data_IF_727071604255
#
_entry.id   IF_727071604255
#
_cell.length_a   1.000
_cell.length_b   1.000
_cell.length_c   1.000
_cell.angle_alpha   90.00
_cell.angle_beta   90.00
_cell.angle_gamma   90.00
#
_symmetry.space_group_name_H-M   'P 1'
#
loop_
_entity.id
_entity.type
_entity.pdbx_description
1 polymer ?
#
# COMPACT_ATOMS: atom_id res chain seq x y z
N UNK A 1 24.33 -17.35 -64.97
CA UNK A 1 25.55 -17.40 -64.12
C UNK A 1 25.23 -16.78 -62.71
N UNK A 2 24.22 -17.18 -61.69
CA UNK A 2 24.14 -16.59 -61.00
C UNK A 2 24.85 -16.31 -59.39
N UNK A 3 24.71 -15.82 -58.22
CA UNK A 3 24.82 -15.49 -57.07
C UNK A 3 26.09 -14.18 -57.56
N UNK A 4 25.13 -13.38 -57.21
CA UNK A 4 25.67 -12.04 -57.01
C UNK A 4 25.52 -10.48 -56.15
N UNK A 5 24.55 -11.01 -54.70
CA UNK A 5 24.24 -10.34 -54.06
C UNK A 5 23.39 -11.23 -52.60
N UNK A 6 24.15 -11.80 -52.19
CA UNK A 6 23.82 -13.00 -50.84
C UNK A 6 23.89 -12.11 -49.58
N UNK A 7 24.30 -11.21 -49.15
CA UNK A 7 24.46 -10.28 -48.12
C UNK A 7 24.33 -8.80 -48.04
N UNK A 8 22.90 -8.50 -47.84
CA UNK A 8 22.58 -7.28 -46.76
C UNK A 8 23.09 -7.41 -45.91
N UNK A 9 23.62 -6.18 -45.48
CA UNK A 9 23.83 -6.37 -43.47
C UNK A 9 22.58 -6.34 -42.93
N UNK A 10 22.33 -6.99 -42.54
CA UNK A 10 21.04 -7.30 -42.12
C UNK A 10 21.25 -6.02 -40.33
N UNK A 11 20.31 -4.55 -40.66
CA UNK A 11 19.99 -3.73 -39.59
C UNK A 11 20.98 -3.85 -38.54
N UNK A 12 21.42 -2.31 -38.22
CA UNK A 12 22.32 -2.04 -36.66
C UNK A 12 22.04 -2.79 -35.56
N UNK A 13 22.65 -3.29 -34.58
CA UNK A 13 22.26 -3.34 -33.45
C UNK A 13 21.58 -2.34 -33.02
N UNK A 14 20.55 -2.54 -32.16
CA UNK A 14 19.40 -0.93 -31.78
C UNK A 14 20.91 -0.94 -30.82
N UNK A 15 21.18 0.72 -30.08
CA UNK A 15 21.99 0.82 -29.12
C UNK A 15 21.08 0.97 -27.99
N UNK A 16 20.78 -0.18 -27.47
CA UNK A 16 20.46 -0.29 -26.14
C UNK A 16 21.29 0.91 -25.05
N UNK A 17 19.78 1.64 -24.24
CA UNK A 17 20.64 2.85 -23.65
C UNK A 17 21.35 2.85 -22.44
N UNK A 18 22.88 2.73 -23.34
CA UNK A 18 24.11 3.44 -22.73
C UNK A 18 24.04 4.49 -21.72
N UNK A 19 23.59 4.70 -20.95
CA UNK A 19 23.20 5.82 -19.78
C UNK A 19 23.09 5.60 -19.01
N UNK A 20 24.35 5.58 -17.89
CA UNK A 20 24.38 5.79 -16.36
C UNK A 20 24.39 5.10 -15.55
N UNK A 21 24.90 4.12 -15.15
CA UNK A 21 25.35 3.95 -13.63
C UNK A 21 24.44 4.14 -12.43
N UNK A 22 24.20 5.21 -11.96
CA UNK A 22 23.42 6.01 -11.21
C UNK A 22 21.51 5.86 -11.12
N UNK A 23 20.97 5.21 -12.24
CA UNK A 23 20.09 4.96 -12.72
C UNK A 23 19.49 3.40 -11.84
N UNK A 24 19.52 2.60 -10.84
CA UNK A 24 18.99 1.52 -10.71
C UNK A 24 17.79 1.58 -9.64
N UNK A 25 18.43 2.53 -8.51
CA UNK A 25 17.03 2.51 -7.69
C UNK A 25 16.03 3.55 -8.02
N UNK A 26 16.26 4.39 -9.53
CA UNK A 26 15.47 5.22 -10.28
C UNK A 26 14.36 4.26 -11.33
N UNK A 27 15.02 3.74 -11.77
CA UNK A 27 14.63 2.75 -12.78
C UNK A 27 14.01 1.25 -12.26
N UNK A 28 14.36 0.92 -10.80
CA UNK A 28 13.08 -0.08 -10.32
C UNK A 28 12.02 0.43 -9.53
N UNK A 29 12.09 1.76 -8.91
CA UNK A 29 11.28 2.08 -8.55
C UNK A 29 10.10 2.77 -9.57
N UNK A 30 9.24 2.15 -9.69
CA UNK A 30 8.73 2.39 -11.14
C UNK A 30 7.16 2.83 -10.45
N UNK A 31 7.40 4.59 -10.13
CA UNK A 31 6.45 5.14 -9.71
C UNK A 31 5.28 5.60 -10.84
N UNK A 32 4.09 6.65 -10.83
CA UNK A 32 3.65 6.53 -11.86
C UNK A 32 2.47 5.80 -11.13
N UNK A 33 2.79 4.65 -11.91
CA UNK A 33 1.50 3.53 -12.31
C UNK A 33 0.54 3.06 -10.79
N UNK A 34 0.83 3.54 -9.33
CA UNK A 34 -0.50 3.83 -8.56
C UNK A 34 -0.92 5.21 -8.29
N UNK A 35 -2.11 5.12 -8.04
CA UNK A 35 -2.97 6.45 -8.26
C UNK A 35 -1.86 7.22 -7.29
N UNK A 36 -1.46 8.34 -7.22
CA UNK A 36 -0.74 9.64 -6.28
C UNK A 36 -1.10 9.85 -4.97
N UNK A 37 -2.36 9.38 -4.39
CA UNK A 37 -3.41 10.11 -3.30
C UNK A 37 -2.68 8.52 -2.66
N UNK A 38 -2.83 7.74 -2.86
CA UNK A 38 -2.61 6.04 -2.47
C UNK A 38 -1.36 5.94 -1.95
N UNK A 39 -0.03 6.31 -2.93
CA UNK A 39 1.13 6.34 -2.52
C UNK A 39 1.31 7.42 -1.65
N UNK A 40 0.61 8.44 -1.22
CA UNK A 40 0.91 9.64 -0.40
C UNK A 40 0.06 8.95 1.13
N UNK A 41 -0.97 8.43 0.73
CA UNK A 41 -1.65 7.59 2.26
C UNK A 41 -0.44 6.69 2.32
N UNK A 42 -0.33 5.86 1.59
CA UNK A 42 0.75 4.80 2.39
C UNK A 42 2.21 5.41 3.35
N UNK A 43 2.64 6.11 2.40
CA UNK A 43 3.77 7.08 2.70
C UNK A 43 3.27 7.31 3.95
N UNK A 44 2.34 8.26 4.21
CA UNK A 44 2.24 9.00 5.56
C UNK A 44 1.77 7.88 6.30
N UNK A 45 1.23 7.13 6.43
CA UNK A 45 0.58 5.64 7.58
C UNK A 45 1.77 4.92 7.67
N UNK A 46 3.14 5.10 6.93
CA UNK A 46 3.95 4.50 7.52
C UNK A 46 5.44 5.38 8.47
N UNK A 47 4.95 6.75 7.98
CA UNK A 47 5.57 7.63 8.70
C UNK A 47 5.38 7.58 10.03
N UNK A 48 3.95 7.84 10.10
CA UNK A 48 2.88 8.21 11.56
C UNK A 48 3.38 6.77 12.36
N UNK A 49 3.08 5.53 11.74
CA UNK A 49 3.83 4.06 12.67
C UNK A 49 4.96 4.16 13.27
N UNK A 50 5.98 4.97 11.90
CA UNK A 50 6.99 5.15 12.55
C UNK A 50 7.26 5.91 13.48
N UNK A 51 6.41 7.25 13.38
CA UNK A 51 7.05 7.88 14.48
C UNK A 51 6.13 7.66 16.02
N UNK A 52 5.48 6.82 15.77
CA UNK A 52 4.46 5.88 17.31
C UNK A 52 5.50 4.83 17.52
N UNK A 53 6.57 4.15 16.80
CA UNK A 53 7.54 3.41 17.60
C UNK A 53 8.70 4.34 18.04
N UNK A 54 9.29 5.60 17.25
CA UNK A 54 10.31 6.21 17.78
C UNK A 54 9.61 6.97 19.12
N UNK A 55 8.61 7.72 19.23
CA UNK A 55 8.47 8.11 20.51
C UNK A 55 8.25 7.04 21.38
N UNK A 56 7.69 5.68 20.96
CA UNK A 56 7.82 4.72 22.25
C UNK A 56 9.47 4.45 22.69
N UNK A 57 10.07 4.27 21.86
CA UNK A 57 11.41 3.62 22.19
C UNK A 57 12.00 4.84 23.01
N UNK A 58 11.70 5.75 22.59
CA UNK A 58 12.25 6.97 23.82
C UNK A 58 11.91 7.04 25.02
N UNK A 59 10.73 6.38 25.15
CA UNK A 59 10.18 6.03 26.59
C UNK A 59 11.20 5.14 27.67
N UNK A 60 12.25 5.66 28.02
CA UNK A 60 13.01 4.96 29.08
C UNK A 60 12.41 4.37 30.79
N UNK A 61 11.27 4.67 31.13
CA UNK A 61 10.69 4.37 32.18
C UNK A 61 9.38 3.92 32.03
N UNK A 62 9.43 3.02 32.16
CA UNK A 62 7.73 2.46 32.89
C UNK A 62 7.41 1.82 33.91
N UNK A 63 6.40 2.22 34.55
CA UNK A 63 6.09 1.11 36.12
C UNK A 63 4.85 0.18 35.28
N UNK A 64 4.31 0.08 34.42
CA UNK A 64 3.26 -0.63 34.41
C UNK A 64 3.56 -1.17 32.65
N UNK A 65 5.02 -1.81 32.09
CA UNK A 65 5.35 -2.21 30.81
C UNK A 65 4.95 -3.14 30.05
N UNK A 66 3.53 -3.76 30.56
CA UNK A 66 2.78 -4.73 29.74
C UNK A 66 1.67 -4.12 28.80
N UNK A 67 1.77 -2.70 28.95
CA UNK A 67 1.47 -1.69 27.64
C UNK A 67 1.78 -1.52 26.78
N UNK A 68 2.80 -0.82 26.55
CA UNK A 68 4.13 -0.88 25.97
C UNK A 68 4.54 -2.14 24.98
N UNK A 69 4.93 -3.10 25.74
CA UNK A 69 5.66 -4.36 25.01
C UNK A 69 4.33 -4.71 24.53
N UNK A 70 3.14 -4.53 24.25
CA UNK A 70 2.01 -5.07 23.45
C UNK A 70 2.02 -3.91 22.24
N UNK A 71 1.96 -2.23 22.25
CA UNK A 71 2.05 -1.24 21.66
C UNK A 71 3.08 -1.28 20.27
N UNK A 72 4.35 -1.67 21.47
CA UNK A 72 5.89 -1.60 20.96
C UNK A 72 5.54 -2.88 19.80
N UNK A 73 5.22 -4.11 19.75
CA UNK A 73 5.13 -5.08 19.22
C UNK A 73 4.17 -4.97 17.76
N UNK A 74 3.05 -4.36 18.51
CA UNK A 74 1.95 -4.09 17.02
C UNK A 74 2.33 -2.68 15.98
N UNK A 75 3.09 -2.06 16.48
CA UNK A 75 3.80 -0.99 15.85
C UNK A 75 4.72 -1.23 14.86
N UNK A 76 5.27 -1.76 15.38
CA UNK A 76 6.97 -2.53 15.44
C UNK A 76 6.55 -3.75 13.71
N UNK A 77 5.49 -4.07 14.02
CA UNK A 77 4.57 -5.08 13.20
C UNK A 77 3.68 -4.24 11.59
N UNK A 78 3.19 -3.25 12.08
CA UNK A 78 2.65 -2.48 11.38
C UNK A 78 3.39 -1.61 10.45
N UNK A 79 4.63 -1.18 11.35
CA UNK A 79 5.63 -0.47 10.08
C UNK A 79 6.47 -1.18 8.99
N UNK A 80 6.65 -2.58 9.53
CA UNK A 80 7.19 -3.60 8.49
C UNK A 80 6.39 -4.49 7.29
N UNK A 81 5.26 -4.27 8.12
CA UNK A 81 4.02 -5.08 6.95
C UNK A 81 3.98 -3.73 6.11
N UNK A 82 3.46 -2.42 6.44
CA UNK A 82 3.32 -1.02 5.56
C UNK A 82 5.09 -1.15 4.56
N UNK A 83 5.76 -1.02 4.85
CA UNK A 83 7.24 -1.54 4.57
C UNK A 83 7.46 -2.29 3.44
N UNK A 84 7.19 -3.28 3.73
CA UNK A 84 7.14 -4.76 2.65
C UNK A 84 5.77 -4.57 1.75
N UNK A 85 4.29 -4.30 1.97
CA UNK A 85 3.37 -3.44 0.62
C UNK A 85 4.27 -2.64 -0.16
N UNK A 86 5.01 -1.83 0.86
CA UNK A 86 5.39 -0.40 -0.58
C UNK A 86 6.66 -1.02 -1.07
N UNK A 87 7.24 -2.10 -0.74
CA UNK A 87 7.78 -2.49 -1.52
C UNK A 87 7.56 -3.46 -2.47
N UNK A 88 6.45 -4.38 -2.15
CA UNK A 88 6.21 -4.88 -3.32
C UNK A 88 5.03 -3.71 -4.46
N UNK A 89 4.76 -3.34 -4.07
CA UNK A 89 3.63 -2.10 -5.18
C UNK A 89 4.87 -1.25 -5.59
N UNK A 90 6.58 -0.94 -5.24
CA UNK A 90 7.75 -0.64 -6.09
C UNK A 90 8.05 -1.54 -6.90
N UNK A 91 8.28 -2.88 -6.43
CA UNK A 91 8.71 -3.88 -7.48
C UNK A 91 7.92 -4.25 -8.85
N UNK A 92 8.70 -4.82 -9.39
CA UNK A 92 7.96 -5.47 -10.61
C UNK A 92 7.00 -7.16 -9.84
N UNK A 93 7.37 -7.02 -9.03
CA UNK A 93 6.41 -8.59 -8.48
C UNK A 93 5.09 -8.25 -8.89
N UNK A 94 4.51 -6.94 -8.62
CA UNK A 94 3.01 -6.43 -8.74
C UNK A 94 2.60 -7.20 -10.04
N UNK A 95 3.34 -6.85 -11.02
CA UNK A 95 3.26 -7.42 -12.78
C UNK A 95 2.78 -8.85 -12.56
N UNK A 96 3.50 -9.62 -11.60
CA UNK A 96 3.61 -11.12 -12.10
C UNK A 96 2.35 -11.84 -11.05
N UNK A 97 1.90 -10.85 -9.90
CA UNK A 97 0.57 -11.50 -9.15
C UNK A 97 -0.55 -10.41 -9.47
N UNK A 98 -1.82 -10.92 -9.86
CA UNK A 98 -2.84 -10.95 -10.21
C UNK A 98 -3.12 -9.37 -9.63
N UNK A 99 -3.59 -8.34 -9.86
CA UNK A 99 -3.87 -6.90 -9.07
C UNK A 99 -4.83 -7.15 -8.61
N UNK A 100 -6.27 -8.17 -9.09
CA UNK A 100 -7.11 -7.77 -8.30
C UNK A 100 -7.42 -8.56 -7.04
N UNK A 101 -6.57 -9.36 -6.88
CA UNK A 101 -5.84 -10.92 -5.72
C UNK A 101 -5.02 -9.53 -4.61
N UNK A 102 -4.09 -8.74 -5.55
CA UNK A 102 -3.01 -8.28 -4.91
C UNK A 102 -4.33 -6.90 -3.95
N UNK A 103 -4.81 -6.00 -4.57
CA UNK A 103 -5.84 -5.30 -4.04
C UNK A 103 -6.59 -5.66 -2.84
N UNK A 104 -7.12 -7.01 -3.52
CA UNK A 104 -8.10 -7.62 -2.10
C UNK A 104 -7.50 -8.37 -0.77
N UNK A 105 -6.19 -8.39 -1.05
CA UNK A 105 -5.12 -9.03 -0.16
C UNK A 105 -4.72 -7.40 1.00
N UNK A 106 -4.34 -6.72 0.01
CA UNK A 106 -3.84 -5.81 0.58
C UNK A 106 -5.21 -4.66 1.56
N UNK A 107 -6.69 -4.90 1.03
CA UNK A 107 -7.72 -4.64 2.00
C UNK A 107 -7.55 -5.16 3.13
N UNK A 108 -6.96 -6.49 3.39
CA UNK A 108 -7.65 -7.46 4.57
C UNK A 108 -6.36 -7.29 5.45
N UNK A 109 -5.03 -6.85 4.53
CA UNK A 109 -4.10 -6.23 5.64
C UNK A 109 -4.19 -4.93 6.44
N UNK A 110 -4.34 -4.18 5.38
CA UNK A 110 -4.95 -2.50 6.06
C UNK A 110 -6.00 -2.50 6.57
N UNK A 111 -7.16 -3.85 6.88
CA UNK A 111 -8.07 -3.81 8.18
C UNK A 111 -7.57 -4.24 9.01
N UNK A 112 -6.78 -5.18 9.01
CA UNK A 112 -6.34 -6.18 9.81
C UNK A 112 -5.62 -5.99 11.06
N UNK A 113 -4.27 -5.22 10.37
CA UNK A 113 -3.30 -3.80 10.54
C UNK A 113 -4.05 -2.97 11.87
N UNK A 114 -4.75 -2.39 10.81
CA UNK A 114 -5.71 -0.98 11.68
C UNK A 114 -6.59 -1.24 12.54
N UNK A 115 -7.19 -2.61 12.65
CA UNK A 115 -7.78 -2.91 14.04
C UNK A 115 -7.06 -3.81 15.25
N UNK A 116 -5.68 -4.37 15.13
CA UNK A 116 -5.19 -4.47 16.01
C UNK A 116 -4.17 -3.36 16.67
N UNK A 117 -3.69 -2.30 15.85
CA UNK A 117 -2.98 -1.18 16.03
C UNK A 117 -4.04 -0.54 16.98
N UNK A 118 -5.45 0.25 16.57
CA UNK A 118 -6.20 0.67 17.59
C UNK A 118 -6.72 0.40 18.60
N UNK A 119 -6.46 -1.13 19.02
CA UNK A 119 -6.78 -2.05 19.98
C UNK A 119 -5.04 -1.73 20.92
N UNK A 120 -4.53 -1.79 20.06
CA UNK A 120 -3.18 -1.40 20.93
C UNK A 120 -2.94 0.03 21.62
N UNK A 121 -3.43 0.69 20.74
CA UNK A 121 -3.58 2.22 21.28
C UNK A 121 -4.45 2.47 22.28
N UNK A 122 -6.01 1.56 22.50
CA UNK A 122 -6.69 1.39 23.82
C UNK A 122 -5.83 0.90 24.60
N UNK A 123 -5.66 0.10 24.74
CA UNK A 123 -4.63 -0.94 25.75
C UNK A 123 -3.71 0.25 26.34
N UNK A 124 -3.02 0.83 25.17
CA UNK A 124 -1.54 1.77 25.78
C UNK A 124 -2.38 2.88 26.62
N UNK A 125 -3.49 3.93 26.06
CA UNK A 125 -3.86 4.83 26.69
C UNK A 125 -4.48 4.06 28.35
N UNK A 126 -5.23 2.97 28.71
CA UNK A 126 -5.80 2.73 29.75
C UNK A 126 -4.51 1.95 30.66
N UNK A 127 -3.47 1.77 30.53
CA UNK A 127 -2.20 1.60 31.56
C UNK A 127 -1.23 2.67 30.95
N UNK A 128 -1.54 3.76 30.91
CA UNK A 128 0.01 5.26 30.61
C UNK A 128 -0.18 5.76 31.76
N UNK A 129 1.23 5.90 32.69
CA UNK A 129 1.49 6.58 33.99
C UNK A 129 1.62 8.08 33.53
N UNK A 130 0.80 8.86 32.67
CA UNK A 130 0.70 10.23 32.27
C UNK A 130 1.97 10.83 32.03
N UNK A 131 2.90 9.99 31.84
CA UNK A 131 4.26 10.62 31.13
C UNK A 131 4.13 11.08 29.57
N UNK A 132 5.18 12.68 29.82
CA UNK A 132 4.70 13.47 28.36
C UNK A 132 5.16 12.92 27.72
N UNK A 133 6.69 11.67 27.21
CA UNK A 133 6.72 10.88 26.52
C UNK A 133 5.37 9.59 26.18
N UNK A 134 4.94 9.21 27.06
CA UNK A 134 3.52 8.49 26.94
C UNK A 134 2.29 8.91 25.91
N UNK A 135 1.86 10.16 26.57
CA UNK A 135 0.89 11.30 26.10
C UNK A 135 1.49 11.08 24.55
N UNK A 136 3.01 11.56 23.87
CA UNK A 136 3.04 11.74 22.89
C UNK A 136 3.02 10.66 22.00
N UNK A 137 3.49 9.47 22.37
CA UNK A 137 3.20 7.75 22.17
C UNK A 137 1.68 7.83 21.47
N UNK A 138 0.97 8.05 22.76
CA UNK A 138 -0.77 7.80 22.68
C UNK A 138 -0.99 9.13 21.44
N UNK A 139 -0.76 9.98 21.08
CA UNK A 139 -1.03 10.83 20.23
C UNK A 139 -1.10 10.43 19.07
N UNK A 140 0.44 10.02 19.07
CA UNK A 140 0.75 9.15 18.00
C UNK A 140 0.41 8.21 17.19
N UNK A 141 -0.35 7.44 18.29
CA UNK A 141 -1.19 6.19 17.94
C UNK A 141 -2.28 6.20 17.26
N UNK A 142 -3.14 7.17 18.08
CA UNK A 142 -4.50 7.22 17.45
C UNK A 142 -4.40 8.16 16.18
N UNK A 143 -3.13 9.46 16.04
CA UNK A 143 -3.14 9.50 14.24
C UNK A 143 -2.66 8.08 13.53
N UNK A 144 -2.03 7.49 13.72
CA UNK A 144 -2.17 6.26 12.91
C UNK A 144 -3.19 5.59 12.85
N UNK A 145 -3.72 5.12 13.75
CA UNK A 145 -5.19 4.65 14.28
C UNK A 145 -6.37 5.03 12.74
N UNK A 146 -6.59 6.26 12.95
CA UNK A 146 -7.27 7.15 12.05
C UNK A 146 -6.96 7.27 10.77
N UNK A 147 -5.71 7.23 10.30
CA UNK A 147 -4.88 7.27 8.91
C UNK A 147 -5.41 4.94 8.63
N UNK A 148 -4.73 4.57 9.18
CA UNK A 148 -5.34 3.24 9.06
C UNK A 148 -7.24 3.07 8.65
N UNK A 149 -7.35 3.34 9.20
CA UNK A 149 -9.05 3.61 8.95
C UNK A 149 -10.01 4.26 8.13
N UNK A 150 -9.44 5.47 7.91
CA UNK A 150 -8.99 6.53 6.54
C UNK A 150 -9.04 5.59 5.81
N UNK A 151 -7.61 4.81 5.21
CA UNK A 151 -7.01 4.06 3.90
C UNK A 151 -8.30 3.02 3.84
N UNK A 152 -8.93 2.09 4.54
CA UNK A 152 -9.69 1.41 4.62
C UNK A 152 -10.97 2.03 4.42
N UNK A 153 -11.36 3.16 4.74
CA UNK A 153 -12.84 3.71 4.34
C UNK A 153 -12.76 4.15 3.05
N UNK A 154 -11.56 4.60 2.31
CA UNK A 154 -11.18 5.35 0.86
C UNK A 154 -11.33 3.61 -0.02
N UNK A 155 -10.53 2.94 0.61
CA UNK A 155 -10.99 1.62 -0.18
C UNK A 155 -12.42 0.82 -0.25
N UNK A 156 -12.85 1.16 0.92
CA UNK A 156 -14.66 0.81 0.40
C UNK A 156 -15.04 1.63 0.17
N UNK A 157 -14.70 2.87 -0.37
CA UNK A 157 -15.87 3.57 -1.13
C UNK A 157 -15.15 3.59 -2.88
N UNK A 158 -14.31 3.74 -3.33
CA UNK A 158 -13.35 2.86 -4.29
C UNK A 158 -13.95 1.38 -4.69
N UNK A 159 -14.16 0.60 -4.17
CA UNK A 159 -14.63 -1.13 -4.55
C UNK A 159 -16.73 -0.69 -4.59
N UNK A 160 -16.76 0.48 -3.27
CA UNK A 160 -18.65 0.43 -3.53
C UNK A 160 -18.80 1.18 -5.07
N UNK A 161 -17.99 2.32 -5.34
CA UNK A 161 -18.08 3.17 -6.25
C UNK A 161 -17.70 2.07 -7.83
N UNK A 162 -16.80 1.11 -7.92
CA UNK A 162 -16.51 -0.16 -9.23
C UNK A 162 -17.70 -0.86 -9.15
N UNK A 163 -18.69 -0.85 -8.26
CA UNK A 163 -19.05 -2.23 -7.99
C UNK A 163 -20.36 -1.40 -8.35
N UNK A 164 -20.79 0.27 -7.86
CA UNK A 164 -22.20 0.55 -8.57
C UNK A 164 -21.84 1.06 -10.15
N UNK A 165 -20.85 1.19 -10.50
CA UNK A 165 -20.35 1.20 -12.50
C UNK A 165 -20.83 0.05 -12.79
N UNK A 166 -20.24 -1.42 -12.74
CA UNK A 166 -20.43 -2.85 -13.31
C UNK A 166 -21.54 -3.31 -12.96
N UNK A 167 -22.74 -2.72 -12.10
CA UNK A 167 -24.22 -2.60 -11.87
C UNK A 167 -25.03 -2.13 -12.92
N UNK A 168 -24.96 -1.37 -13.57
CA UNK A 168 -25.70 -0.22 -14.70
C UNK A 168 -25.08 -1.14 -16.02
N UNK A 169 -23.87 -1.52 -16.61
CA UNK A 169 -23.24 -1.98 -17.50
C UNK A 169 -23.88 -3.42 -17.35
N UNK A 170 -23.99 -4.47 -16.46
CA UNK A 170 -24.70 -5.56 -16.43
C UNK A 170 -26.22 -5.40 -17.26
N UNK A 171 -26.90 -4.44 -16.33
CA UNK A 171 -28.16 -4.08 -16.36
C UNK A 171 -28.27 -3.62 -17.85
N UNK A 172 -27.56 -3.23 -18.92
CA UNK A 172 -27.73 -2.58 -20.43
C UNK A 172 -27.62 -3.52 -20.94
N UNK A 173 -26.29 -3.92 -20.52
CA UNK A 173 -26.10 -5.55 -21.32
C UNK A 173 -27.11 -6.77 -21.28
N UNK A 174 -27.80 -6.57 -19.85
CA UNK A 174 -29.03 -7.90 -20.44
C UNK A 174 -30.01 -7.33 -21.37
N UNK A 175 -30.62 -5.84 -20.74
CA UNK A 175 -31.52 -5.72 -21.85
C UNK A 175 -31.20 -5.40 -23.11
N UNK A 176 -29.88 -4.73 -23.65
CA UNK A 176 -29.42 -4.88 -25.07
C UNK A 176 -29.70 -6.75 -25.47
N UNK A 177 -29.59 -7.71 -25.07
CA UNK A 177 -29.72 -9.23 -25.46
C UNK A 177 -31.42 -9.70 -25.79
N UNK A 178 -32.09 -9.02 -24.70
CA UNK A 178 -33.49 -8.90 -24.72
C UNK A 178 -34.44 -8.27 -25.55
N UNK A 179 -33.71 -7.19 -26.13
CA UNK A 179 -34.05 -7.07 -27.48
C UNK A 179 -34.56 -7.06 -28.46
N UNK A 180 -35.84 -8.09 -28.87
CA UNK A 180 -35.45 -9.09 -30.64
C UNK A 180 -35.43 -8.22 -31.82
N UNK A 181 -34.73 -8.79 -32.29
CA UNK A 181 -33.97 -8.63 -33.95
C UNK A 181 -35.33 -7.95 -34.71
N UNK A 182 -36.22 -7.52 -34.76
CA UNK A 182 -37.97 -7.31 -35.53
C UNK A 182 -37.24 -6.72 -36.73
N UNK A 183 -36.94 -7.25 -37.39
CA UNK A 183 -36.50 -6.86 -38.99
C UNK A 183 -37.66 -8.24 -40.18
#
# INVERSE_FOLDING_TARGET
>A
MENGAVYRPTTEEDPGPARGARSGLAACCNLGRLRLPRRVLKGLQLLLSLLAFICEEVVSQCTLCGGLYFFEFVSSSAFLLCLLMLIVYCTPVYDRVDAGKVKSSDFYITLGIGCVFLLASIIFVSTHDQTSAEIAAIVFGFLASFMFLADFAIMVYEKRQESQKRKPEATVRAEALTEPLNA
#
